data_IF_794492679182
#
_entry.id   IF_794492679182
#
_cell.length_a   1.000
_cell.length_b   1.000
_cell.length_c   1.000
_cell.angle_alpha   90.00
_cell.angle_beta   90.00
_cell.angle_gamma   90.00
#
_symmetry.space_group_name_H-M   'P 1'
#
loop_
_entity.id
_entity.type
_entity.pdbx_description
1 polymer ?
#
# COMPACT_ATOMS: atom_id res chain seq x y z
N UNK A 1 35.66 -11.93 -17.60
CA UNK A 1 34.68 -11.77 -16.50
C UNK A 1 33.34 -10.83 -17.56
N UNK A 2 32.36 -12.22 -17.20
CA UNK A 2 30.75 -12.27 -17.82
C UNK A 2 29.93 -11.24 -16.71
N UNK A 3 28.60 -11.19 -17.47
CA UNK A 3 27.82 -10.94 -16.77
C UNK A 3 26.91 -11.97 -15.94
N UNK A 4 26.82 -12.02 -14.65
CA UNK A 4 26.71 -13.04 -13.91
C UNK A 4 24.90 -12.79 -13.40
N UNK A 5 24.12 -11.94 -13.24
CA UNK A 5 23.13 -11.49 -13.08
C UNK A 5 22.75 -10.61 -13.80
N UNK A 6 21.22 -10.68 -13.62
CA UNK A 6 20.00 -9.73 -14.57
C UNK A 6 19.41 -9.79 -13.70
N UNK A 7 18.93 -8.37 -12.73
CA UNK A 7 17.75 -8.41 -12.00
C UNK A 7 16.68 -7.43 -12.90
N UNK A 8 15.32 -7.32 -12.96
CA UNK A 8 14.51 -6.71 -13.26
C UNK A 8 13.70 -6.77 -12.07
N UNK A 9 13.57 -5.54 -11.41
CA UNK A 9 12.49 -5.25 -10.75
C UNK A 9 11.29 -5.12 -11.12
N UNK A 10 10.22 -5.09 -10.27
CA UNK A 10 9.10 -4.98 -10.60
C UNK A 10 8.36 -5.52 -12.34
N UNK A 11 8.17 -6.83 -12.21
CA UNK A 11 8.28 -7.03 -13.61
C UNK A 11 6.98 -6.91 -13.85
N UNK A 12 5.79 -6.73 -12.90
CA UNK A 12 4.48 -6.44 -13.28
C UNK A 12 4.26 -5.28 -14.45
N UNK A 13 5.05 -4.41 -13.99
CA UNK A 13 5.21 -3.39 -15.09
C UNK A 13 6.07 -3.41 -16.40
N UNK A 14 6.44 -4.51 -16.67
CA UNK A 14 6.92 -4.97 -18.34
C UNK A 14 5.60 -5.67 -18.71
N UNK A 15 4.85 -4.80 -19.50
CA UNK A 15 3.68 -4.89 -20.21
C UNK A 15 3.58 -4.36 -21.30
N UNK A 16 2.91 -5.35 -22.49
CA UNK A 16 2.43 -5.21 -24.01
C UNK A 16 4.01 -4.48 -24.46
N UNK A 17 4.14 -3.19 -25.12
CA UNK A 17 4.82 -2.76 -25.96
C UNK A 17 6.37 -2.96 -25.07
N UNK A 18 6.40 -2.01 -23.96
CA UNK A 18 7.47 -2.04 -23.12
C UNK A 18 8.02 -3.48 -22.75
N UNK A 19 7.37 -4.04 -22.39
CA UNK A 19 7.73 -5.52 -22.02
C UNK A 19 8.31 -6.17 -22.75
N UNK A 20 7.76 -6.12 -24.27
CA UNK A 20 8.36 -6.64 -25.29
C UNK A 20 10.15 -6.25 -25.96
N UNK A 21 10.40 -5.02 -25.05
CA UNK A 21 11.75 -4.00 -25.48
C UNK A 21 12.28 -4.75 -25.06
N UNK A 22 12.05 -4.57 -23.27
CA UNK A 22 12.39 -4.76 -22.70
C UNK A 22 13.44 -6.89 -22.85
N UNK A 23 12.52 -6.97 -22.70
CA UNK A 23 12.74 -8.89 -23.52
C UNK A 23 13.40 -9.13 -23.97
N UNK A 24 13.39 -8.26 -25.28
CA UNK A 24 14.38 -8.10 -26.59
C UNK A 24 15.77 -7.48 -25.98
N UNK A 25 15.63 -6.54 -24.89
CA UNK A 25 17.24 -5.71 -24.43
C UNK A 25 18.53 -7.01 -23.76
N UNK A 26 17.28 -7.67 -23.28
CA UNK A 26 18.00 -8.64 -21.77
C UNK A 26 18.44 -10.13 -22.67
N UNK A 27 17.10 -10.22 -23.90
CA UNK A 27 18.14 -11.63 -24.69
C UNK A 27 19.58 -10.67 -25.59
N UNK A 28 19.61 -9.62 -25.90
CA UNK A 28 21.06 -9.17 -26.66
C UNK A 28 22.06 -8.90 -25.56
N UNK A 29 21.58 -8.43 -24.20
CA UNK A 29 22.66 -8.58 -23.10
C UNK A 29 22.85 -9.60 -22.92
N UNK A 30 22.12 -11.27 -22.74
CA UNK A 30 22.36 -12.30 -22.12
C UNK A 30 23.88 -12.73 -23.49
N UNK A 31 23.18 -12.47 -24.82
CA UNK A 31 24.21 -13.35 -25.95
C UNK A 31 25.12 -12.33 -25.91
N UNK A 32 25.41 -11.21 -25.90
CA UNK A 32 26.91 -10.46 -25.94
C UNK A 32 28.19 -10.51 -24.28
N UNK A 33 27.43 -10.45 -23.24
CA UNK A 33 27.85 -10.28 -21.88
C UNK A 33 28.27 -11.74 -21.25
N UNK A 34 27.94 -12.78 -21.75
CA UNK A 34 27.31 -14.23 -20.87
C UNK A 34 27.80 -15.12 -22.06
N UNK A 35 29.06 -15.14 -22.80
CA UNK A 35 29.12 -16.16 -23.77
C UNK A 35 29.73 -17.39 -23.23
N UNK A 36 28.85 -18.31 -23.04
CA UNK A 36 29.26 -19.93 -22.66
C UNK A 36 28.71 -20.20 -21.23
N UNK A 37 28.13 -18.96 -20.40
CA UNK A 37 27.24 -19.12 -18.91
C UNK A 37 25.88 -18.46 -18.93
N UNK A 38 25.09 -18.77 -18.77
CA UNK A 38 23.99 -18.06 -18.67
C UNK A 38 23.74 -17.41 -17.21
N UNK A 39 23.32 -16.05 -17.14
CA UNK A 39 23.42 -15.40 -15.98
C UNK A 39 22.41 -15.83 -15.15
N UNK A 40 22.16 -15.48 -14.16
CA UNK A 40 21.12 -16.24 -13.55
C UNK A 40 20.13 -14.44 -13.29
N UNK A 41 18.76 -15.16 -13.67
CA UNK A 41 17.86 -14.26 -13.40
C UNK A 41 16.83 -14.19 -12.42
N UNK A 42 17.03 -13.07 -11.85
CA UNK A 42 16.13 -12.71 -11.25
C UNK A 42 15.25 -11.69 -11.26
N UNK A 43 13.51 -11.73 -10.66
CA UNK A 43 12.82 -10.91 -10.87
C UNK A 43 12.08 -10.75 -9.52
N UNK A 44 11.70 -9.25 -8.78
CA UNK A 44 10.83 -9.38 -8.03
C UNK A 44 9.37 -8.69 -8.64
N UNK A 45 8.87 -8.67 -7.80
CA UNK A 45 7.25 -7.99 -8.13
C UNK A 45 6.31 -8.34 -6.72
N UNK A 46 5.63 -6.79 -6.38
CA UNK A 46 4.73 -7.27 -5.39
C UNK A 46 3.05 -7.58 -5.76
N UNK A 47 2.79 -7.53 -6.97
CA UNK A 47 1.65 -7.50 -7.58
C UNK A 47 1.11 -8.32 -8.97
N UNK A 48 2.04 -9.25 -8.64
CA UNK A 48 2.02 -10.16 -10.87
C UNK A 48 0.47 -11.20 -10.46
N UNK A 49 -0.09 -11.68 -9.59
CA UNK A 49 -1.18 -12.51 -9.62
C UNK A 49 -2.05 -12.23 -8.05
N UNK A 50 -2.54 -11.56 -7.80
CA UNK A 50 -3.45 -11.85 -6.98
C UNK A 50 -4.83 -12.34 -6.78
N UNK A 51 -5.28 -12.77 -7.56
CA UNK A 51 -6.40 -14.19 -8.10
C UNK A 51 -5.66 -15.37 -8.36
N UNK A 52 -6.40 -16.62 -7.95
CA UNK A 52 -6.14 -17.75 -8.15
C UNK A 52 -5.83 -18.54 -6.99
N UNK A 53 -5.50 -19.90 -7.27
CA UNK A 53 -4.34 -20.60 -6.36
C UNK A 53 -3.29 -20.68 -6.14
N UNK A 54 -2.36 -20.92 -5.01
CA UNK A 54 -1.08 -20.36 -5.33
C UNK A 54 0.19 -21.30 -5.93
N UNK A 55 -0.27 -22.34 -6.82
CA UNK A 55 0.18 -22.97 -8.47
C UNK A 55 -0.04 -22.27 -9.22
N UNK A 56 -1.98 -21.86 -9.45
CA UNK A 56 -2.13 -21.08 -10.41
C UNK A 56 -1.04 -19.77 -10.78
N UNK A 57 -0.75 -18.90 -9.57
CA UNK A 57 0.23 -17.77 -9.15
C UNK A 57 1.57 -17.68 -9.37
N UNK A 58 1.88 -19.12 -9.29
CA UNK A 58 3.21 -19.12 -9.36
C UNK A 58 3.54 -19.78 -11.29
N UNK A 59 2.91 -20.43 -11.44
CA UNK A 59 2.20 -20.66 -12.89
C UNK A 59 2.31 -19.17 -13.89
N UNK A 60 1.36 -18.42 -13.54
CA UNK A 60 1.09 -17.13 -14.39
C UNK A 60 2.69 -16.31 -13.93
N UNK A 61 3.45 -16.15 -12.87
CA UNK A 61 4.54 -15.41 -12.38
C UNK A 61 5.64 -16.22 -13.43
N UNK A 62 5.75 -17.32 -13.10
CA UNK A 62 6.79 -18.37 -13.95
C UNK A 62 6.56 -17.83 -15.88
N UNK A 63 5.57 -17.90 -16.18
CA UNK A 63 5.63 -17.98 -17.42
C UNK A 63 5.76 -16.53 -18.13
N UNK A 64 5.28 -15.20 -17.45
CA UNK A 64 5.87 -14.10 -17.10
C UNK A 64 7.57 -13.49 -18.01
N UNK A 65 7.77 -14.24 -16.26
CA UNK A 65 9.31 -14.24 -15.90
C UNK A 65 10.23 -14.91 -17.42
N UNK A 66 9.72 -15.82 -17.59
CA UNK A 66 10.45 -16.77 -18.52
C UNK A 66 10.09 -15.95 -19.78
N UNK A 67 9.35 -14.99 -20.15
CA UNK A 67 8.94 -14.26 -21.35
C UNK A 67 10.39 -13.34 -21.42
N UNK A 68 9.95 -12.64 -20.21
CA UNK A 68 10.94 -11.44 -19.93
C UNK A 68 12.40 -12.09 -20.43
N UNK A 69 12.69 -12.98 -19.29
CA UNK A 69 14.26 -13.31 -19.30
C UNK A 69 14.78 -13.85 -20.54
N UNK A 70 13.67 -14.80 -21.45
CA UNK A 70 14.45 -15.88 -22.78
C UNK A 70 14.75 -16.78 -22.22
N UNK A 71 14.16 -17.18 -20.97
CA UNK A 71 14.60 -18.34 -20.15
C UNK A 71 13.57 -19.38 -19.37
N UNK A 72 13.52 -20.37 -19.89
CA UNK A 72 12.79 -21.21 -19.01
C UNK A 72 12.75 -21.32 -17.32
N UNK A 73 11.83 -20.92 -16.70
CA UNK A 73 11.93 -20.41 -15.35
C UNK A 73 10.51 -21.48 -14.79
N UNK A 74 10.73 -22.35 -14.46
CA UNK A 74 9.39 -23.35 -13.38
C UNK A 74 8.63 -22.41 -12.46
N UNK A 75 7.57 -23.27 -12.51
CA UNK A 75 6.18 -22.36 -11.41
C UNK A 75 7.80 -22.42 -9.96
N UNK A 76 8.49 -23.85 -9.30
CA UNK A 76 8.92 -23.88 -8.29
C UNK A 76 10.39 -22.97 -8.39
N UNK A 77 10.61 -21.86 -9.09
CA UNK A 77 11.76 -20.95 -9.10
C UNK A 77 10.93 -19.71 -8.80
N UNK A 78 9.74 -19.53 -8.58
CA UNK A 78 8.63 -18.67 -7.59
C UNK A 78 8.92 -18.57 -6.43
N UNK A 79 9.29 -17.79 -5.71
CA UNK A 79 9.02 -17.24 -3.93
C UNK A 79 7.91 -16.77 -3.59
N UNK A 80 7.19 -16.77 -2.95
CA UNK A 80 6.13 -16.11 -2.71
C UNK A 80 6.08 -15.93 -1.03
N UNK A 81 5.17 -15.49 -0.47
CA UNK A 81 5.31 -14.86 1.01
C UNK A 81 4.88 -15.91 1.24
N UNK A 82 4.77 -16.64 2.49
CA UNK A 82 4.43 -17.63 3.35
C UNK A 82 4.36 -16.61 4.44
N UNK A 83 2.73 -16.12 4.96
CA UNK A 83 2.33 -15.73 6.09
C UNK A 83 2.29 -16.53 7.45
N UNK A 84 2.78 -16.03 8.32
CA UNK A 84 2.97 -16.74 9.45
C UNK A 84 2.11 -15.52 10.99
N UNK A 85 1.48 -16.04 11.68
CA UNK A 85 0.81 -15.29 13.01
C UNK A 85 1.51 -15.25 13.85
N UNK A 86 1.76 -14.15 14.36
CA UNK A 86 2.64 -13.31 14.99
C UNK A 86 1.78 -13.48 16.52
N UNK A 87 0.79 -13.73 16.57
CA UNK A 87 -0.17 -13.95 17.66
C UNK A 87 -0.33 -15.46 17.72
N UNK A 88 -0.90 -16.16 19.35
CA UNK A 88 -0.97 -17.34 19.34
C UNK A 88 -1.74 -17.85 18.26
N UNK A 89 -1.53 -18.86 17.53
CA UNK A 89 -2.55 -19.66 16.39
C UNK A 89 -3.26 -20.44 16.62
N UNK A 90 -3.22 -21.06 18.44
CA UNK A 90 -4.12 -21.41 18.56
C UNK A 90 -5.55 -21.04 18.96
N UNK A 91 -5.73 -19.72 19.23
CA UNK A 91 -6.68 -18.51 19.45
C UNK A 91 -7.58 -18.09 18.13
N UNK A 92 -8.50 -18.32 18.63
CA UNK A 92 -9.48 -17.50 17.48
C UNK A 92 -9.89 -16.63 17.97
N UNK A 93 -10.53 -15.74 16.96
CA UNK A 93 -11.58 -13.85 17.13
C UNK A 93 -12.51 -14.58 18.31
N UNK A 94 -13.48 -15.48 17.89
CA UNK A 94 -14.37 -15.71 18.90
C UNK A 94 -14.21 -15.65 20.12
N UNK A 95 -12.98 -16.26 20.71
CA UNK A 95 -12.21 -16.68 21.82
C UNK A 95 -11.99 -15.01 22.54
N UNK A 96 -11.75 -14.24 21.67
CA UNK A 96 -10.82 -12.45 22.06
C UNK A 96 -12.40 -11.80 22.70
N UNK A 97 -13.45 -11.97 21.37
CA UNK A 97 -14.37 -10.79 21.71
C UNK A 97 -15.04 -10.48 22.62
N UNK A 98 -14.99 -11.57 23.49
CA UNK A 98 -15.36 -10.99 25.10
C UNK A 98 -15.10 -10.44 26.00
N UNK A 99 -13.51 -10.72 25.86
CA UNK A 99 -12.90 -9.39 26.41
C UNK A 99 -11.73 -8.12 25.81
N UNK A 100 -12.76 -8.02 24.35
CA UNK A 100 -12.07 -6.70 23.51
C UNK A 100 -12.71 -5.34 24.21
N UNK A 101 -13.66 -5.27 24.52
CA UNK A 101 -14.09 -4.36 25.46
C UNK A 101 -13.74 -3.49 26.18
N UNK A 102 -13.25 -4.95 27.25
CA UNK A 102 -12.52 -4.52 28.29
C UNK A 102 -11.10 -4.03 27.93
N UNK A 103 -10.21 -4.54 27.32
CA UNK A 103 -8.63 -4.45 26.36
C UNK A 103 -8.81 -3.06 25.51
N UNK A 104 -9.78 -2.97 25.00
CA UNK A 104 -10.11 -1.10 24.49
C UNK A 104 -10.01 -0.47 25.41
N UNK A 105 -11.15 -0.63 26.47
CA UNK A 105 -11.61 0.51 27.61
C UNK A 105 -10.73 0.94 28.80
N UNK A 106 -9.66 -0.02 28.75
CA UNK A 106 -8.46 0.37 29.41
C UNK A 106 -6.94 0.75 28.89
N UNK A 107 -6.14 1.33 29.57
CA UNK A 107 -4.81 2.03 29.27
C UNK A 107 -4.10 0.15 28.80
N UNK A 108 -3.19 0.49 27.87
CA UNK A 108 -2.43 -0.20 27.58
C UNK A 108 -1.54 -0.98 28.88
N UNK A 109 -1.43 -1.84 29.18
CA UNK A 109 0.15 -2.69 29.84
C UNK A 109 1.28 -1.98 29.76
N UNK A 110 1.82 -1.49 30.84
CA UNK A 110 3.10 -1.10 31.19
C UNK A 110 4.07 -1.68 30.34
N UNK A 111 4.27 -3.11 30.67
CA UNK A 111 4.88 -4.16 29.79
C UNK A 111 4.08 -5.11 28.89
N UNK A 112 4.68 -4.73 27.80
CA UNK A 112 3.66 -5.68 26.60
C UNK A 112 5.39 -5.85 25.87
N UNK A 113 5.77 -7.27 26.17
CA UNK A 113 6.74 -8.32 25.18
C UNK A 113 5.88 -8.84 24.44
N UNK A 114 6.13 -9.43 23.52
CA UNK A 114 6.39 -10.44 22.81
C UNK A 114 5.39 -11.23 23.03
N UNK A 115 5.75 -12.26 23.84
CA UNK A 115 4.86 -13.54 24.85
C UNK A 115 3.29 -12.80 25.34
N UNK A 116 3.41 -12.03 25.73
CA UNK A 116 1.91 -10.96 26.18
C UNK A 116 1.81 -10.57 24.94
N UNK A 117 1.93 -10.06 24.41
CA UNK A 117 1.19 -9.62 22.87
C UNK A 117 0.52 -10.71 21.92
N UNK A 118 1.21 -11.82 22.06
CA UNK A 118 1.37 -13.23 21.77
C UNK A 118 -0.72 -13.68 21.92
N UNK A 119 -0.97 -13.41 23.06
CA UNK A 119 -2.16 -13.93 23.64
C UNK A 119 -3.25 -12.08 24.19
N UNK A 120 -2.45 -11.09 23.92
CA UNK A 120 -3.37 -9.74 24.29
C UNK A 120 -4.59 -9.99 22.90
N UNK A 121 -5.74 -9.30 23.28
CA UNK A 121 -6.78 -9.67 22.59
C UNK A 121 -6.97 -8.43 21.34
N UNK A 122 -6.84 -7.65 22.06
CA UNK A 122 -6.16 -6.85 20.58
C UNK A 122 -5.38 -7.05 19.48
N UNK A 123 -3.77 -8.05 20.14
CA UNK A 123 -2.92 -8.03 19.26
C UNK A 123 -3.76 -9.18 18.15
N UNK A 124 -4.60 -9.96 18.73
CA UNK A 124 -5.16 -11.57 17.97
C UNK A 124 -5.99 -10.65 17.20
N UNK A 125 -7.03 -9.76 17.26
CA UNK A 125 -8.21 -8.76 16.75
C UNK A 125 -7.96 -8.22 15.18
N UNK A 126 -6.34 -7.35 15.80
CA UNK A 126 -5.61 -6.62 14.69
C UNK A 126 -4.72 -7.25 14.04
N UNK A 127 -4.42 -8.75 14.04
CA UNK A 127 -3.15 -9.65 13.36
C UNK A 127 -5.05 -10.08 12.47
N UNK A 128 -5.72 -10.44 13.21
CA UNK A 128 -6.94 -11.14 11.75
C UNK A 128 -8.33 -10.68 11.80
N UNK A 129 -8.67 -9.05 11.96
CA UNK A 129 -9.34 -8.12 11.28
C UNK A 129 -8.62 -7.33 10.67
N UNK A 130 -7.46 -7.20 10.54
CA UNK A 130 -6.82 -5.85 9.84
C UNK A 130 -5.89 -6.83 8.62
N UNK A 131 -4.99 -7.91 9.37
CA UNK A 131 -3.54 -8.17 8.78
C UNK A 131 -4.08 -9.40 7.90
N UNK A 132 -4.16 -10.46 8.18
CA UNK A 132 -4.60 -12.04 7.80
C UNK A 132 -6.19 -12.15 7.71
N UNK A 133 -5.72 -12.81 6.63
CA UNK A 133 -7.53 -14.10 6.36
C UNK A 133 -6.92 -15.02 6.86
N UNK A 134 -7.52 -16.14 7.89
CA UNK A 134 -7.64 -17.48 8.33
C UNK A 134 -8.06 -18.56 7.67
N UNK A 135 -8.73 -18.19 6.65
CA UNK A 135 -8.79 -19.35 5.75
C UNK A 135 -8.25 -20.43 5.43
N UNK A 136 -8.47 -21.23 4.37
CA UNK A 136 -7.73 -22.38 4.20
C UNK A 136 -6.08 -22.35 4.19
N UNK A 137 -5.87 -20.90 3.63
CA UNK A 137 -4.54 -20.57 4.20
C UNK A 137 -4.41 -19.29 4.58
N UNK A 138 -3.21 -18.83 5.18
CA UNK A 138 -3.00 -17.58 5.93
C UNK A 138 -2.64 -17.03 4.45
N UNK A 139 -3.35 -16.00 4.26
CA UNK A 139 -3.41 -14.88 3.39
C UNK A 139 -3.37 -13.57 3.79
N UNK A 140 -2.40 -12.31 3.19
CA UNK A 140 -2.83 -10.80 3.58
C UNK A 140 -3.86 -10.32 3.24
N UNK A 141 -4.45 -9.42 4.31
CA UNK A 141 -5.75 -8.69 4.46
C UNK A 141 -5.41 -7.53 3.03
N UNK A 142 -6.40 -7.27 2.31
CA UNK A 142 -5.93 -5.70 1.34
C UNK A 142 -6.15 -4.69 2.49
N UNK A 143 -5.13 -3.37 2.34
CA UNK A 143 -4.86 -2.96 3.15
C UNK A 143 -6.18 -1.66 3.22
N UNK A 144 -6.71 -1.34 4.34
CA UNK A 144 -8.16 -0.16 4.60
C UNK A 144 -8.02 0.92 5.42
N UNK A 145 -8.78 1.76 5.14
CA UNK A 145 -8.30 2.99 5.57
C UNK A 145 -8.43 2.93 7.29
N UNK A 146 -7.68 3.70 8.03
CA UNK A 146 -7.37 3.54 9.84
C UNK A 146 -9.28 3.90 10.07
N UNK A 147 -9.66 4.63 9.34
CA UNK A 147 -11.48 4.92 10.23
C UNK A 147 -12.54 3.95 10.10
N UNK A 148 -11.97 2.78 8.91
CA UNK A 148 -13.09 1.97 8.71
C UNK A 148 -11.90 1.00 9.94
N UNK A 149 -10.93 0.36 10.39
CA UNK A 149 -10.45 -0.09 11.18
C UNK A 149 -11.26 0.11 12.22
N UNK A 150 -11.61 1.46 12.83
CA UNK A 150 -11.45 2.28 14.03
C UNK A 150 -13.41 1.41 14.48
N UNK A 151 -13.58 1.94 12.82
CA UNK A 151 -15.67 1.21 12.98
C UNK A 151 -15.42 -0.08 13.32
N UNK A 152 -14.50 -1.07 13.04
CA UNK A 152 -14.72 -2.46 12.68
C UNK A 152 -14.46 -2.76 14.46
N UNK A 153 -13.63 -2.18 14.74
CA UNK A 153 -13.05 -2.22 16.50
C UNK A 153 -14.66 -2.04 17.42
N UNK A 154 -15.07 -0.75 17.27
CA UNK A 154 -16.14 -0.24 17.52
C UNK A 154 -17.13 -1.15 17.55
N UNK A 155 -17.63 -1.87 16.19
CA UNK A 155 -18.62 -3.01 16.54
C UNK A 155 -18.03 -4.39 16.98
N UNK A 156 -16.63 -4.56 16.91
CA UNK A 156 -16.58 -6.05 17.75
C UNK A 156 -16.81 -5.99 18.98
N UNK A 157 -16.07 -4.61 19.54
CA UNK A 157 -15.96 -4.39 21.05
C UNK A 157 -17.14 -3.69 21.56
N UNK A 158 -17.93 -3.57 20.98
CA UNK A 158 -19.06 -2.42 21.45
C UNK A 158 -18.99 -1.11 22.23
N UNK A 159 -17.70 -0.83 22.34
CA UNK A 159 -16.91 0.39 22.92
C UNK A 159 -17.66 1.74 21.53
N UNK A 160 -17.57 2.61 22.24
CA UNK A 160 -17.72 4.20 21.39
C UNK A 160 -16.48 4.31 20.42
N UNK A 161 -16.80 4.66 19.26
CA UNK A 161 -15.64 5.12 18.35
C UNK A 161 -14.44 5.67 18.73
N UNK A 162 -14.59 6.59 19.74
CA UNK A 162 -13.51 8.11 19.96
C UNK A 162 -12.79 6.95 20.99
N UNK A 163 -13.13 5.78 21.98
CA UNK A 163 -12.18 5.64 22.67
C UNK A 163 -11.67 4.48 21.44
N UNK A 164 -12.18 3.40 20.93
CA UNK A 164 -11.70 2.35 20.18
C UNK A 164 -10.29 3.20 19.30
N UNK A 165 -10.81 4.54 18.82
CA UNK A 165 -9.96 5.39 18.04
C UNK A 165 -8.52 5.37 18.75
N UNK A 166 -8.53 5.93 19.64
CA UNK A 166 -7.51 6.29 20.62
C UNK A 166 -6.77 5.16 21.33
N UNK A 167 -7.89 4.08 21.30
CA UNK A 167 -6.65 2.63 21.96
C UNK A 167 -6.09 2.34 20.77
N UNK A 168 -6.68 2.35 19.52
CA UNK A 168 -6.20 1.49 18.20
C UNK A 168 -4.82 2.05 17.92
N UNK A 169 -4.87 3.83 17.68
CA UNK A 169 -3.66 4.62 17.93
C UNK A 169 -2.66 4.11 19.02
N UNK A 170 -2.63 4.28 20.04
CA UNK A 170 -2.01 3.67 20.87
C UNK A 170 -1.57 2.35 20.99
N UNK A 171 -2.35 1.58 20.98
CA UNK A 171 -1.65 0.06 20.25
C UNK A 171 -0.84 -0.15 19.46
N UNK A 172 -1.60 -0.01 18.15
CA UNK A 172 -0.24 0.54 16.94
C UNK A 172 0.75 1.05 16.99
N UNK A 173 0.71 2.17 17.61
CA UNK A 173 2.69 3.08 18.07
C UNK A 173 3.13 1.73 18.41
N UNK A 174 2.89 1.16 19.86
CA UNK A 174 3.11 0.21 20.72
C UNK A 174 3.78 -0.58 20.31
N UNK A 175 2.57 -1.41 19.45
CA UNK A 175 3.94 -2.70 18.80
C UNK A 175 4.44 -2.38 17.41
N UNK A 176 4.90 -1.03 17.17
CA UNK A 176 5.55 -1.01 16.50
C UNK A 176 7.00 -0.96 17.09
N UNK A 177 7.21 -0.39 18.22
CA UNK A 177 8.40 0.16 18.56
C UNK A 177 8.83 -1.68 18.58
N UNK A 178 9.97 -1.63 19.17
CA UNK A 178 11.08 -2.26 19.42
C UNK A 178 11.08 -3.77 20.56
N UNK A 179 11.39 -4.49 20.70
CA UNK A 179 10.78 -5.53 22.08
C UNK A 179 11.23 -4.94 23.23
N UNK A 180 12.30 -4.61 23.24
CA UNK A 180 13.20 -3.43 24.34
C UNK A 180 12.65 -2.53 24.72
N UNK A 181 12.02 -1.48 24.61
CA UNK A 181 11.14 -0.61 24.74
C UNK A 181 9.78 -0.96 24.92
N UNK A 182 9.40 -2.09 24.77
CA UNK A 182 7.92 -2.57 24.93
C UNK A 182 8.31 -3.88 26.34
N UNK A 183 9.63 -3.94 26.84
CA UNK A 183 9.73 -4.63 27.76
C UNK A 183 10.44 -5.63 27.93
N UNK A 184 10.47 -6.09 27.09
CA UNK A 184 11.30 -7.49 26.68
C UNK A 184 12.68 -7.12 25.60
N UNK A 185 13.66 -8.14 25.26
CA UNK A 185 15.02 -8.13 24.93
C UNK A 185 15.01 -7.96 23.56
N UNK A 186 14.02 -7.92 22.49
CA UNK A 186 14.19 -8.15 21.45
C UNK A 186 14.41 -7.07 20.48
N UNK A 187 14.89 -6.62 19.06
CA UNK A 187 14.84 -5.81 18.79
C UNK A 187 14.21 -5.18 17.49
N UNK A 188 12.97 -6.42 17.37
CA UNK A 188 12.15 -6.73 16.30
C UNK A 188 10.59 -5.92 17.07
N UNK A 189 9.95 -5.14 15.77
CA UNK A 189 8.57 -5.12 16.15
C UNK A 189 7.59 -6.05 15.77
N UNK A 190 6.68 -6.25 16.98
CA UNK A 190 5.87 -7.75 17.06
C UNK A 190 4.90 -7.45 15.66
N UNK A 191 3.98 -6.43 15.58
CA UNK A 191 3.51 -6.07 14.41
C UNK A 191 4.11 -5.58 13.02
N UNK A 192 4.71 -6.36 11.93
CA UNK A 192 4.77 -5.55 11.01
C UNK A 192 3.93 -5.17 10.05
N UNK A 193 3.01 -3.81 10.63
CA UNK A 193 2.36 -3.18 10.04
C UNK A 193 2.82 -1.62 9.14
N UNK A 194 2.39 -1.49 7.83
CA UNK A 194 2.98 0.25 7.26
C UNK A 194 1.74 1.24 7.57
N UNK A 195 2.18 1.86 7.77
CA UNK A 195 1.08 3.26 7.96
C UNK A 195 1.11 3.96 6.12
N UNK A 196 0.15 3.38 4.99
CA UNK A 196 0.57 4.59 4.09
C UNK A 196 -0.32 6.23 3.92
N UNK A 197 0.04 6.99 4.32
CA UNK A 197 -0.45 8.29 3.84
C UNK A 197 0.11 8.79 2.58
N UNK A 198 -1.27 8.51 1.70
CA UNK A 198 -1.11 8.92 -0.05
C UNK A 198 -1.16 10.33 0.30
N UNK A 199 0.14 11.03 0.26
CA UNK A 199 0.26 12.15 -0.54
C UNK A 199 -0.36 12.48 -2.02
N UNK A 200 0.11 11.34 -2.77
CA UNK A 200 0.21 11.40 -3.41
C UNK A 200 -1.28 11.63 -4.41
N UNK A 201 -1.39 12.59 -5.06
CA UNK A 201 -3.07 13.51 -5.48
C UNK A 201 -3.23 14.51 -4.99
N UNK A 202 -2.40 15.30 -5.23
CA UNK A 202 -2.64 16.86 -4.88
C UNK A 202 -4.39 16.75 -4.25
N UNK A 203 -4.55 16.34 -3.12
CA UNK A 203 -5.86 16.63 -2.77
C UNK A 203 -6.03 17.80 -3.57
N UNK A 204 -7.66 18.33 -4.32
CA UNK A 204 -7.37 19.08 -5.41
C UNK A 204 -6.48 20.72 -5.04
N UNK A 205 -5.82 20.90 -5.43
CA UNK A 205 -4.90 22.15 -5.41
C UNK A 205 -5.70 22.83 -6.60
N UNK A 206 -6.43 23.78 -5.76
CA UNK A 206 -7.12 25.29 -6.81
C UNK A 206 -6.04 26.41 -6.60
N UNK A 207 -6.21 27.09 -8.28
CA UNK A 207 -5.15 28.03 -8.12
C UNK A 207 -5.92 29.44 -9.06
N UNK A 208 -5.60 30.69 -8.49
CA UNK A 208 -6.29 31.40 -9.72
C UNK A 208 -5.21 31.49 -11.09
N UNK A 209 -5.86 32.23 -12.01
CA UNK A 209 -5.07 31.96 -13.25
C UNK A 209 -4.53 32.67 -13.15
N UNK A 210 -4.62 34.45 -11.85
CA UNK A 210 -3.66 35.31 -12.33
C UNK A 210 -2.82 35.10 -11.08
N UNK A 211 -1.22 35.60 -12.15
CA UNK A 211 0.17 35.14 -11.46
C UNK A 211 0.21 36.27 -10.37
N UNK A 212 -0.40 37.20 -9.95
CA UNK A 212 -0.15 38.76 -8.66
C UNK A 212 -1.05 39.07 -8.78
N UNK A 213 -1.70 38.91 -7.47
CA UNK A 213 -1.32 37.75 -6.31
C UNK A 213 -1.96 36.32 -6.95
N UNK A 214 -1.50 35.46 -6.89
CA UNK A 214 -1.82 34.11 -7.13
C UNK A 214 -1.98 33.42 -5.42
N UNK A 215 -3.61 32.96 -5.82
CA UNK A 215 -4.27 32.19 -5.05
C UNK A 215 -3.48 30.59 -4.97
N UNK A 216 -3.11 30.04 -4.06
CA UNK A 216 -3.06 28.94 -3.70
C UNK A 216 -4.07 28.18 -2.93
N UNK A 217 -5.18 27.48 -2.47
CA UNK A 217 -5.86 26.72 -2.02
C UNK A 217 -5.73 25.02 -1.79
N UNK A 218 -5.80 24.77 -1.18
CA UNK A 218 -6.10 23.16 -0.88
C UNK A 218 -7.57 22.42 -0.67
N UNK A 219 -8.56 23.38 -0.51
CA UNK A 219 -9.92 23.15 -0.44
C UNK A 219 -10.52 22.91 -1.43
N UNK A 220 -11.60 22.31 -1.65
CA UNK A 220 -12.51 22.13 -3.02
C UNK A 220 -13.23 23.29 -3.64
N UNK A 221 -12.40 24.36 -3.31
CA UNK A 221 -13.74 25.74 -3.40
C UNK A 221 -13.55 26.28 -4.68
N UNK A 222 -14.66 26.75 -5.93
CA UNK A 222 -14.36 27.26 -7.44
C UNK A 222 -14.28 28.18 -7.50
N UNK A 223 -14.35 29.47 -5.88
CA UNK A 223 -14.08 30.83 -5.78
C UNK A 223 -13.29 31.33 -4.45
N UNK A 224 -12.87 31.82 -4.75
CA UNK A 224 -11.57 32.33 -3.61
C UNK A 224 -12.10 33.25 -2.71
N UNK A 225 -12.18 32.86 -1.22
CA UNK A 225 -13.49 33.17 -0.36
C UNK A 225 -12.80 34.70 0.53
N UNK A 226 -11.86 35.11 0.31
CA UNK A 226 -11.44 36.18 0.06
C UNK A 226 -11.54 37.00 -0.71
N UNK A 227 -11.65 37.01 -1.61
CA UNK A 227 -11.78 37.85 -2.67
C UNK A 227 -12.95 37.08 -3.96
N UNK A 228 -14.20 38.00 -3.25
CA UNK A 228 -15.16 37.02 -4.21
C UNK A 228 -15.68 37.32 -5.75
N UNK A 229 -15.41 36.52 -6.74
CA UNK A 229 -15.68 36.91 -7.76
C UNK A 229 -13.93 36.34 -9.12
N UNK A 230 -13.74 36.46 -7.85
CA UNK A 230 -12.24 35.17 -8.44
C UNK A 230 -12.36 34.27 -8.78
N UNK A 231 -12.08 33.00 -9.70
CA UNK A 231 -12.30 31.85 -9.85
C UNK A 231 -10.87 30.98 -9.50
N UNK A 232 -11.40 29.80 -8.95
CA UNK A 232 -10.20 29.02 -8.68
C UNK A 232 -10.40 27.76 -9.72
N UNK A 233 -9.38 27.28 -10.23
CA UNK A 233 -9.54 26.59 -10.85
C UNK A 233 -8.29 24.85 -10.92
N UNK A 234 -9.47 23.59 -10.78
CA UNK A 234 -8.46 22.68 -10.52
C UNK A 234 -7.35 22.73 -11.04
N UNK A 235 -5.79 22.27 -10.13
CA UNK A 235 -4.90 22.78 -10.91
C UNK A 235 -4.53 21.16 -10.90
N UNK A 236 -3.44 20.75 -12.20
CA UNK A 236 -2.63 19.43 -12.24
C UNK A 236 -1.25 19.75 -12.77
N UNK A 237 -0.39 18.55 -12.64
CA UNK A 237 0.97 18.84 -12.74
C UNK A 237 1.10 17.83 -13.83
N UNK A 238 2.33 18.11 -14.46
CA UNK A 238 2.47 16.77 -15.88
C UNK A 238 3.76 16.48 -14.82
N UNK A 239 3.58 14.94 -14.74
CA UNK A 239 4.55 14.12 -14.07
C UNK A 239 6.10 13.86 -14.53
N UNK A 240 5.77 14.03 -16.02
CA UNK A 240 7.33 13.95 -16.62
C UNK A 240 8.43 15.65 -16.14
N UNK A 241 7.67 16.68 -16.78
CA UNK A 241 8.16 17.99 -17.05
C UNK A 241 8.10 18.93 -15.94
N UNK A 242 6.71 18.27 -15.18
CA UNK A 242 6.55 19.63 -13.82
C UNK A 242 5.71 20.77 -14.40
N UNK A 243 4.84 20.61 -15.62
CA UNK A 243 4.21 21.70 -16.46
C UNK A 243 3.04 21.65 -15.63
N UNK A 244 2.55 22.86 -15.39
CA UNK A 244 0.86 23.31 -14.91
C UNK A 244 0.08 23.43 -15.98
N UNK A 245 -1.23 22.46 -15.44
CA UNK A 245 -2.70 22.56 -16.07
C UNK A 245 -3.89 22.99 -15.41
N UNK A 246 -4.46 23.70 -16.20
CA UNK A 246 -5.71 23.68 -14.75
C UNK A 246 -6.54 23.23 -15.96
N UNK A 247 -7.57 22.72 -14.80
CA UNK A 247 -8.83 22.01 -15.43
C UNK A 247 -10.39 22.92 -15.59
N UNK A 248 -10.51 22.92 -16.85
CA UNK A 248 -11.52 24.09 -17.47
C UNK A 248 -12.61 23.39 -18.19
N UNK A 249 -13.74 24.02 -18.46
CA UNK A 249 -14.98 23.87 -19.52
C UNK A 249 -15.06 25.00 -20.15
N UNK A 250 -15.16 24.60 -21.34
CA UNK A 250 -14.80 25.89 -22.64
C UNK A 250 -16.93 26.24 -22.47
N UNK A 251 -17.03 27.29 -22.56
CA UNK A 251 -18.45 27.62 -22.77
C UNK A 251 -18.58 28.35 -23.77
N UNK A 252 -19.51 28.34 -25.08
CA UNK A 252 -19.29 29.41 -25.94
C UNK A 252 -20.77 30.15 -25.62
N UNK A 253 -20.87 31.49 -25.58
CA UNK A 253 -21.95 32.40 -25.73
C UNK A 253 -21.98 33.08 -26.61
N UNK A 254 -22.82 32.66 -27.84
CA UNK A 254 -22.56 33.45 -29.36
C UNK A 254 -21.29 34.28 -29.25
N UNK A 255 -20.10 33.05 -29.30
CA UNK A 255 -19.09 33.57 -29.74
C UNK A 255 -18.28 34.58 -28.75
N UNK A 256 -18.76 34.71 -27.59
CA UNK A 256 -18.17 34.98 -26.14
C UNK A 256 -17.31 33.35 -25.22
N UNK A 257 -16.18 33.27 -25.72
CA UNK A 257 -15.23 31.66 -25.39
C UNK A 257 -14.92 32.10 -24.01
N UNK A 258 -15.53 31.59 -22.93
CA UNK A 258 -15.72 31.24 -21.56
C UNK A 258 -15.11 30.10 -20.93
N UNK A 259 -13.89 30.25 -20.16
CA UNK A 259 -13.05 28.77 -19.66
C UNK A 259 -13.93 29.09 -18.34
N UNK A 260 -14.41 27.95 -17.54
CA UNK A 260 -15.08 27.82 -16.12
C UNK A 260 -14.35 26.49 -15.57
N UNK A 261 -14.28 26.67 -14.33
CA UNK A 261 -13.40 25.41 -13.17
C UNK A 261 -14.34 24.32 -13.79
N UNK A 262 -13.59 23.13 -13.78
CA UNK A 262 -14.08 21.92 -14.11
C UNK A 262 -14.23 21.26 -12.67
N UNK A 263 -14.92 20.44 -12.03
CA UNK A 263 -14.79 19.70 -10.95
C UNK A 263 -14.39 18.10 -11.92
#
# INVERSE_FOLDING_TARGET
>A
SGLEFIILDELHTYRGRQGADVAVLVRRLRDRCSPGKAPICIGTSATMASEGTDEGRALAVSKVASRLFGTDIGPDAVIDESPQRATDDSVRLEDILPKLAMCVSNPLPEILDDDALQQYPLSIWAELELGLDDGLELRRKKPMPFEEAVGKLAEASGVATEVCKAALEAFLTRVSLPEHERGGEGDGAFLAFKLHRFISGAGDVFTTLTNKPRRVLLEGQLEDPDAPGNRLYPTRFCRNCGQEFHVATKIDYDGDIRFIPRN
#
